data_IF_445061283249
#
_entry.id   IF_445061283249
#
_cell.length_a   1.000
_cell.length_b   1.000
_cell.length_c   1.000
_cell.angle_alpha   90.00
_cell.angle_beta   90.00
_cell.angle_gamma   90.00
#
_symmetry.space_group_name_H-M   'P 1'
#
loop_
_entity.id
_entity.type
_entity.pdbx_description
1 polymer ?
#
# COMPACT_ATOMS: atom_id res chain seq x y z
N UNK A 1 -14.52 -3.15 2.43
CA UNK A 1 -15.29 -1.81 3.01
C UNK A 1 -16.79 -1.47 3.16
N UNK A 2 -17.68 -2.62 3.00
CA UNK A 2 -19.01 -2.52 3.36
C UNK A 2 -19.40 -2.43 4.44
N UNK A 3 -19.17 -2.81 5.66
CA UNK A 3 -19.07 -2.78 7.30
C UNK A 3 -18.82 -0.59 7.42
N UNK A 4 -17.57 -0.20 6.55
CA UNK A 4 -17.50 0.80 6.95
C UNK A 4 -18.81 2.08 6.56
N UNK A 5 -18.85 1.40 5.40
CA UNK A 5 -19.85 2.71 4.97
C UNK A 5 -21.75 2.30 4.93
N UNK A 6 -21.76 1.29 5.84
CA UNK A 6 -23.36 0.76 6.55
C UNK A 6 -23.43 1.45 8.20
N UNK A 7 -21.98 1.00 9.00
CA UNK A 7 -21.88 1.29 10.70
C UNK A 7 -22.09 3.12 10.49
N UNK A 8 -22.25 4.42 9.65
CA UNK A 8 -22.46 5.44 10.18
C UNK A 8 -21.59 6.44 11.07
N UNK A 9 -20.29 5.30 11.42
CA UNK A 9 -18.87 6.07 12.32
C UNK A 9 -18.52 6.76 11.59
N UNK A 10 -18.06 7.99 11.93
CA UNK A 10 -17.31 8.79 11.41
C UNK A 10 -15.81 8.28 11.14
N UNK A 11 -15.83 8.81 10.02
CA UNK A 11 -13.88 8.34 9.42
C UNK A 11 -12.71 8.77 10.19
N UNK A 12 -12.72 9.13 10.93
CA UNK A 12 -11.56 10.07 11.99
C UNK A 12 -12.09 9.30 13.08
N UNK A 13 -13.08 8.43 13.64
CA UNK A 13 -13.31 6.95 14.22
C UNK A 13 -13.20 5.60 13.81
N UNK A 14 -12.31 6.03 12.56
CA UNK A 14 -11.54 4.35 12.16
C UNK A 14 -10.45 4.39 11.69
N UNK A 15 -9.88 3.38 12.20
CA UNK A 15 -8.09 3.37 11.63
C UNK A 15 -8.17 2.59 10.75
N UNK A 16 -7.48 3.24 9.42
CA UNK A 16 -7.93 2.10 8.46
C UNK A 16 -6.30 2.20 8.10
N UNK A 17 -5.80 0.81 8.18
CA UNK A 17 -4.47 0.44 7.69
C UNK A 17 -4.88 -0.72 6.41
N UNK A 18 -3.80 -0.08 5.69
CA UNK A 18 -3.11 -0.76 4.17
C UNK A 18 -2.30 -1.42 4.05
N UNK A 19 -1.88 -2.43 2.61
CA UNK A 19 -0.67 -2.39 2.38
C UNK A 19 -0.21 -2.76 1.02
N UNK A 20 1.28 -1.95 0.57
CA UNK A 20 1.60 -2.45 -0.64
C UNK A 20 2.15 -3.36 -0.84
N UNK A 21 1.28 -4.39 -1.42
CA UNK A 21 1.90 -5.80 -2.09
C UNK A 21 2.76 -5.92 -3.19
N UNK A 22 4.39 -5.90 -3.01
CA UNK A 22 5.58 -6.01 -3.88
C UNK A 22 5.69 -4.58 -4.86
N UNK A 23 5.68 -3.77 -3.70
CA UNK A 23 5.26 -2.44 -4.79
C UNK A 23 6.48 -1.51 -4.97
N UNK A 24 7.52 -2.19 -4.94
CA UNK A 24 9.07 -1.53 -4.63
C UNK A 24 9.75 -0.66 -5.53
N UNK A 25 10.69 0.17 -4.94
CA UNK A 25 10.67 1.63 -6.06
C UNK A 25 9.85 2.75 -5.72
N UNK A 26 9.95 3.99 -5.99
CA UNK A 26 9.43 4.82 -5.50
C UNK A 26 8.58 5.29 -6.50
N UNK A 27 8.52 5.04 -8.01
CA UNK A 27 7.62 5.03 -8.43
C UNK A 27 6.17 3.63 -8.35
N UNK A 28 6.79 2.62 -8.26
CA UNK A 28 5.76 1.49 -7.88
C UNK A 28 5.38 1.92 -6.54
N UNK A 29 5.86 2.88 -5.81
CA UNK A 29 5.14 2.93 -4.06
C UNK A 29 4.36 3.97 -4.19
N UNK A 30 4.84 5.03 -4.61
CA UNK A 30 3.22 5.86 -5.09
C UNK A 30 2.62 5.48 -5.77
N UNK A 31 2.46 4.94 -7.09
CA UNK A 31 1.16 4.17 -7.89
C UNK A 31 0.46 3.51 -6.41
N UNK A 32 1.30 2.55 -5.92
CA UNK A 32 0.74 1.60 -5.25
C UNK A 32 -0.31 2.49 -3.94
N UNK A 33 0.01 3.31 -3.61
CA UNK A 33 -0.55 4.28 -2.11
C UNK A 33 -1.53 4.85 -2.86
N UNK A 34 -1.61 5.38 -4.40
CA UNK A 34 -2.71 5.95 -5.23
C UNK A 34 -3.94 4.93 -5.49
N UNK A 35 -3.41 4.11 -5.89
CA UNK A 35 -4.32 2.57 -6.38
C UNK A 35 -5.51 2.23 -4.98
N UNK A 36 -4.59 2.33 -3.91
CA UNK A 36 -5.17 1.96 -2.54
C UNK A 36 -6.24 2.75 -2.20
N UNK A 37 -5.62 4.15 -1.99
CA UNK A 37 -6.60 5.13 -1.51
C UNK A 37 -7.59 5.32 -2.47
N UNK A 38 -7.71 5.39 -4.16
CA UNK A 38 -9.03 4.93 -5.01
C UNK A 38 -9.70 4.03 -4.41
N UNK A 39 -9.44 2.70 -4.69
CA UNK A 39 -9.85 1.84 -4.11
C UNK A 39 -10.47 1.80 -2.45
N UNK A 40 -10.50 2.91 -1.64
CA UNK A 40 -11.07 2.76 -0.31
C UNK A 40 -11.75 4.07 -0.56
N UNK A 41 -11.66 5.18 -1.51
CA UNK A 41 -12.85 6.29 -1.55
C UNK A 41 -13.99 5.75 -1.86
N UNK A 42 -14.28 4.73 -2.35
CA UNK A 42 -15.74 4.14 -2.47
C UNK A 42 -16.46 3.72 -0.95
N UNK A 43 -15.57 3.50 -0.23
CA UNK A 43 -16.20 3.78 1.56
C UNK A 43 -16.10 4.70 2.29
N UNK A 44 -17.43 4.54 3.19
CA UNK A 44 -17.48 5.50 3.67
C UNK A 44 -18.65 6.33 3.05
N UNK A 45 -19.68 7.24 3.76
CA UNK A 45 -20.72 8.10 3.74
C UNK A 45 -19.89 9.15 2.63
N UNK A 46 -19.08 9.90 2.86
CA UNK A 46 -17.96 11.09 2.16
C UNK A 46 -16.84 10.03 1.68
N UNK A 47 -16.79 9.07 1.53
CA UNK A 47 -15.09 8.41 0.46
C UNK A 47 -14.20 8.84 1.59
N UNK A 48 -13.20 7.56 1.61
CA UNK A 48 -11.84 7.47 2.56
C UNK A 48 -11.16 8.58 2.13
N UNK A 49 -10.20 9.74 2.46
CA UNK A 49 -9.65 10.79 1.77
C UNK A 49 -7.77 10.68 2.00
N UNK A 50 -7.69 9.77 2.79
CA UNK A 50 -6.06 9.39 3.74
C UNK A 50 -6.83 8.22 4.01
N UNK A 51 -5.04 7.73 3.98
CA UNK A 51 -4.80 6.25 4.78
C UNK A 51 -3.95 6.47 6.39
N UNK A 52 -4.71 5.71 7.32
CA UNK A 52 -4.34 6.15 8.90
C UNK A 52 -2.53 5.41 8.59
N UNK A 53 -2.77 4.16 8.02
CA UNK A 53 -1.31 3.25 8.00
C UNK A 53 -0.97 2.79 6.72
N UNK A 54 -0.04 3.14 5.89
CA UNK A 54 0.44 2.69 4.91
C UNK A 54 1.41 1.49 5.82
N UNK A 55 1.43 0.02 5.19
CA UNK A 55 3.16 -0.68 4.92
C UNK A 55 3.49 -1.22 3.72
N UNK A 56 5.11 -1.18 3.70
CA UNK A 56 5.45 -1.78 2.99
C UNK A 56 5.13 -3.57 2.93
N UNK A 57 4.54 -4.25 2.29
CA UNK A 57 4.29 -5.51 2.59
C UNK A 57 4.78 -6.82 2.21
N UNK A 58 6.31 -6.56 2.01
CA UNK A 58 7.22 -7.50 2.05
C UNK A 58 8.32 -6.90 1.36
N UNK A 59 10.02 -7.54 1.33
CA UNK A 59 10.81 -6.68 0.29
C UNK A 59 10.51 -7.42 -0.69
N UNK A 60 9.98 -7.55 -1.84
CA UNK A 60 10.33 -8.53 -2.78
C UNK A 60 9.55 -7.65 -4.08
N UNK A 61 9.62 -7.49 -5.15
CA UNK A 61 8.66 -7.14 -6.47
C UNK A 61 7.54 -7.87 -7.31
N UNK A 62 6.43 -7.44 -7.04
CA UNK A 62 5.38 -8.13 -8.04
C UNK A 62 5.08 -7.73 -9.37
N UNK A 63 4.66 -7.97 -10.26
CA UNK A 63 4.28 -7.17 -11.43
C UNK A 63 3.16 -5.97 -11.38
N UNK A 64 3.03 -5.05 -11.51
CA UNK A 64 1.79 -3.93 -11.22
C UNK A 64 0.13 -5.14 -11.13
N UNK A 65 0.02 -5.41 -12.31
CA UNK A 65 -0.91 -6.41 -12.85
C UNK A 65 -1.46 -7.10 -11.40
N UNK A 66 -0.26 -7.30 -10.81
CA UNK A 66 -0.86 -9.13 -9.89
C UNK A 66 -0.46 -8.30 -8.43
N UNK A 67 -0.51 -7.09 -8.22
CA UNK A 67 -0.56 -6.65 -6.83
C UNK A 67 -1.66 -6.71 -5.83
N UNK A 68 -2.68 -6.67 -6.74
CA UNK A 68 -4.16 -6.97 -6.18
C UNK A 68 -4.64 -7.95 -6.27
N UNK A 69 -4.24 -8.63 -7.03
CA UNK A 69 -5.13 -9.62 -8.00
C UNK A 69 -4.06 -10.69 -8.38
N UNK A 70 -3.54 -11.69 -7.51
CA UNK A 70 -2.28 -12.59 -7.97
C UNK A 70 -3.36 -14.16 -8.86
N UNK A 71 -4.80 -13.99 -8.79
CA UNK A 71 -5.30 -15.17 -9.36
C UNK A 71 -5.66 -14.95 -10.63
N UNK A 72 -5.53 -13.69 -11.35
CA UNK A 72 -5.63 -13.55 -12.71
C UNK A 72 -4.42 -14.43 -13.81
N UNK A 73 -5.69 -14.61 -14.97
CA UNK A 73 -4.63 -15.12 -15.95
C UNK A 73 -3.62 -15.00 -16.09
N UNK A 74 -2.81 -13.35 -16.35
CA UNK A 74 -1.79 -12.93 -16.78
C UNK A 74 -0.82 -13.42 -15.29
N UNK A 75 -1.25 -13.29 -14.30
CA UNK A 75 -0.60 -13.23 -13.22
C UNK A 75 -0.57 -14.68 -12.53
N UNK A 76 -0.88 -15.77 -13.16
CA UNK A 76 -0.20 -17.27 -12.64
C UNK A 76 1.25 -17.14 -13.63
N UNK A 77 1.88 -18.37 -12.76
CA UNK A 77 3.67 -18.15 -12.39
C UNK A 77 4.41 -16.65 -12.10
N UNK A 78 3.64 -15.58 -12.11
CA UNK A 78 4.25 -14.67 -12.17
C UNK A 78 5.33 -14.82 -10.83
N UNK A 79 6.53 -14.58 -11.18
CA UNK A 79 7.65 -14.80 -10.08
C UNK A 79 7.52 -13.24 -8.88
N UNK A 80 8.00 -13.98 -7.65
CA UNK A 80 7.96 -12.53 -6.49
C UNK A 80 9.77 -12.58 -6.94
N UNK A 81 9.87 -11.18 -6.84
CA UNK A 81 11.25 -11.41 -6.91
C UNK A 81 12.14 -10.51 -5.76
N UNK A 82 13.18 -11.03 -5.25
CA UNK A 82 13.92 -10.40 -4.10
C UNK A 82 13.83 -9.04 -4.48
N UNK A 83 13.84 -7.19 -4.17
CA UNK A 83 13.97 -6.41 -4.10
C UNK A 83 15.83 -6.40 -3.55
N UNK A 84 16.45 -5.35 -4.58
CA UNK A 84 17.86 -4.52 -4.10
C UNK A 84 17.94 -3.51 -3.12
N UNK A 85 18.80 -3.25 -2.32
CA UNK A 85 18.87 -2.50 -1.16
C UNK A 85 18.70 -1.26 -2.03
N UNK A 86 18.87 -0.81 -3.17
CA UNK A 86 18.35 0.65 -3.48
C UNK A 86 17.15 0.99 -3.65
N UNK A 87 16.39 -0.05 -4.19
CA UNK A 87 14.88 -0.24 -4.30
C UNK A 87 14.34 -0.20 -2.93
N UNK A 88 14.42 -0.58 -2.33
CA UNK A 88 14.30 -0.74 -0.84
C UNK A 88 14.05 0.63 -0.35
N UNK A 89 15.70 1.59 -0.12
CA UNK A 89 15.53 2.77 -0.04
C UNK A 89 14.71 3.55 -0.68
N UNK A 90 14.56 3.53 -2.07
CA UNK A 90 13.48 4.04 -2.96
C UNK A 90 11.77 4.25 -2.39
N UNK A 91 11.86 3.15 -2.32
CA UNK A 91 10.66 2.71 -1.53
C UNK A 91 10.26 3.60 -0.22
N UNK A 92 11.31 3.75 0.59
CA UNK A 92 11.02 4.11 1.71
C UNK A 92 10.80 5.70 1.28
N UNK A 93 11.51 6.33 1.04
CA UNK A 93 11.96 7.61 0.31
C UNK A 93 10.68 8.33 -0.08
N UNK A 94 9.89 7.40 -0.81
CA UNK A 94 8.30 7.71 -1.41
C UNK A 94 7.42 7.92 -0.38
N UNK A 95 7.35 6.19 1.20
CA UNK A 95 6.67 6.52 1.84
C UNK A 95 6.71 7.45 2.83
N UNK A 96 7.63 7.88 2.79
CA UNK A 96 8.13 9.63 3.32
C UNK A 96 7.70 10.50 2.66
N UNK A 97 7.62 10.61 1.64
CA UNK A 97 7.20 11.74 0.72
C UNK A 97 5.61 11.96 0.84
N UNK A 98 4.83 10.42 0.66
CA UNK A 98 3.29 10.16 0.54
C UNK A 98 2.84 10.87 2.13
N UNK A 99 4.00 10.78 3.19
CA UNK A 99 3.38 11.23 4.97
C UNK A 99 3.35 12.83 4.90
N UNK A 100 3.94 13.11 4.15
CA UNK A 100 4.83 14.28 4.17
C UNK A 100 3.76 15.37 3.35
N UNK A 101 3.40 14.83 2.38
CA UNK A 101 1.80 15.50 1.66
C UNK A 101 0.55 15.05 1.95
N UNK A 102 0.72 14.12 3.46
CA UNK A 102 -0.66 13.73 3.84
C UNK A 102 -1.30 13.00 3.23
N UNK A 103 -1.19 12.23 1.94
CA UNK A 103 -1.83 10.89 1.61
C UNK A 103 -2.13 9.53 2.79
N UNK A 104 -0.57 9.65 3.91
CA UNK A 104 -0.81 8.59 5.04
C UNK A 104 -0.54 8.95 6.31
N UNK A 105 -1.04 8.42 7.09
CA UNK A 105 -0.72 9.63 8.68
C UNK A 105 0.79 8.69 9.15
N UNK A 106 0.45 7.64 9.09
CA UNK A 106 1.85 6.96 9.31
C UNK A 106 2.35 6.00 8.60
N UNK A 107 3.46 5.49 8.10
CA UNK A 107 4.15 4.43 7.46
C UNK A 107 5.09 3.42 7.98
N UNK A 108 4.86 2.37 8.05
CA UNK A 108 5.86 1.43 8.06
C UNK A 108 6.10 -0.14 7.30
N UNK A 109 6.87 -0.95 7.84
CA UNK A 109 6.96 -2.56 7.21
C UNK A 109 6.64 -3.26 7.59
N UNK A 110 6.21 -4.37 7.03
CA UNK A 110 5.73 -6.00 6.94
C UNK A 110 6.51 -6.43 6.86
N UNK A 111 6.92 -7.97 7.33
CA UNK A 111 7.60 -9.16 7.04
C UNK A 111 8.74 -8.70 6.07
N UNK A 112 9.48 -7.84 6.87
CA UNK A 112 10.91 -7.40 6.96
C UNK A 112 11.48 -7.79 7.92
N UNK A 113 13.10 -8.98 8.03
CA UNK A 113 14.03 -8.97 8.85
C UNK A 113 14.97 -8.29 9.29
N UNK A 114 16.03 -8.26 9.99
CA UNK A 114 17.36 -7.03 10.05
C UNK A 114 18.30 -7.40 8.61
N UNK A 115 18.23 -7.84 7.92
CA UNK A 115 19.08 -7.80 7.16
C UNK A 115 18.37 -6.98 5.67
N UNK A 116 17.12 -6.51 6.01
CA UNK A 116 16.43 -5.79 4.96
C UNK A 116 16.50 -4.04 5.74
N UNK A 117 17.06 -3.65 6.76
CA UNK A 117 16.77 -2.58 7.60
C UNK A 117 18.01 -1.94 7.35
#
# INVERSE_FOLDING_TARGET
GEALRTSGIPREEVFITTKCPGAIGYEATIECADDNLQMLRQFGSKGVQYIDLLLVHFPSTIKPACRFNREAPECKDTPILPAGKQALQDTWRAMEELKTIGVVKAIGLSDYNITNL
#
